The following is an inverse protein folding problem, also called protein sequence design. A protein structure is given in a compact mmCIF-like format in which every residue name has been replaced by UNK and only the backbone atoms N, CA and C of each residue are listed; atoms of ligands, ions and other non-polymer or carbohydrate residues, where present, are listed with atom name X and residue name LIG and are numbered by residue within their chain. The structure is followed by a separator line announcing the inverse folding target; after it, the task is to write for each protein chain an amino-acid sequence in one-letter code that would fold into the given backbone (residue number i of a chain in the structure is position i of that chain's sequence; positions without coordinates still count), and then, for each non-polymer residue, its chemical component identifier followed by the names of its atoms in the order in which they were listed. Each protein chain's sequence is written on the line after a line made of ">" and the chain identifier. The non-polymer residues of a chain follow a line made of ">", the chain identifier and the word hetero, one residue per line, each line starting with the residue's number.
data_IF_599693743436
#
_entry.id   IF_599693743436
#
_cell.length_a   1.000
_cell.length_b   1.000
_cell.length_c   1.000
_cell.angle_alpha   90.00
_cell.angle_beta   90.00
_cell.angle_gamma   90.00
#
_symmetry.space_group_name_H-M   'P 1'
#
loop_
_entity.id
_entity.type
_entity.pdbx_description
1 polymer ?
#
# COMPACT_ATOMS: atom_id res chain seq x y z
N UNK A 1 -25.60 9.66 20.93
CA UNK A 1 -25.41 10.03 19.26
C UNK A 1 -23.85 10.47 19.53
N UNK A 2 -23.09 10.34 20.67
CA UNK A 2 -21.98 11.52 20.60
C UNK A 2 -20.87 10.64 19.80
N UNK A 3 -20.76 9.49 20.28
CA UNK A 3 -19.66 8.15 20.11
C UNK A 3 -19.00 8.31 18.54
N UNK A 4 -19.74 8.60 17.71
CA UNK A 4 -19.44 9.14 15.68
C UNK A 4 -19.81 10.28 15.78
N UNK A 5 -19.22 11.20 16.43
CA UNK A 5 -19.39 13.04 16.35
C UNK A 5 -18.00 12.81 15.69
N UNK A 6 -17.91 14.17 14.72
CA UNK A 6 -16.44 14.19 13.58
C UNK A 6 -14.95 13.53 14.68
N UNK A 7 -14.99 14.42 15.89
CA UNK A 7 -13.42 13.95 16.68
C UNK A 7 -13.80 12.73 16.89
N UNK A 8 -14.71 12.17 17.01
CA UNK A 8 -14.93 10.46 17.74
C UNK A 8 -14.48 9.88 16.31
N UNK A 9 -15.19 10.22 15.24
CA UNK A 9 -15.13 9.35 13.92
C UNK A 9 -14.09 9.56 13.56
N UNK A 10 -13.00 10.89 13.25
CA UNK A 10 -11.47 10.50 12.76
C UNK A 10 -10.36 10.27 13.87
N UNK A 11 -10.90 9.99 15.40
CA UNK A 11 -10.13 9.23 16.44
C UNK A 11 -10.14 7.72 15.81
N UNK A 12 -11.02 7.44 15.69
CA UNK A 12 -11.21 5.61 15.46
C UNK A 12 -10.47 5.70 13.65
N UNK A 13 -10.72 6.27 12.92
CA UNK A 13 -10.20 5.99 11.71
C UNK A 13 -8.47 6.34 11.74
N UNK A 14 -7.84 7.00 12.72
CA UNK A 14 -6.62 7.04 13.13
C UNK A 14 -6.36 5.61 13.81
N UNK A 15 -7.12 5.45 14.80
CA UNK A 15 -6.73 4.54 15.32
C UNK A 15 -6.53 2.91 14.47
N UNK A 16 -7.69 2.71 13.94
CA UNK A 16 -7.39 1.60 12.86
C UNK A 16 -6.70 1.79 11.48
N UNK A 17 -6.37 2.68 11.77
CA UNK A 17 -5.03 2.98 10.39
C UNK A 17 -3.57 2.76 11.07
N UNK A 18 -3.64 3.51 12.10
CA UNK A 18 -2.50 2.60 12.70
C UNK A 18 -2.23 1.07 13.02
N UNK A 19 -2.82 0.54 13.37
CA UNK A 19 -3.06 -0.90 13.73
C UNK A 19 -2.84 -1.70 12.32
N UNK A 20 -3.62 -1.32 11.43
CA UNK A 20 -3.46 -1.62 10.04
C UNK A 20 -1.98 -1.50 9.30
N UNK A 21 -1.69 -0.67 9.56
CA UNK A 21 -0.10 -0.09 9.11
C UNK A 21 0.65 -0.77 10.13
N UNK A 22 0.74 -1.15 11.33
CA UNK A 22 1.61 -1.93 11.90
C UNK A 22 1.35 -3.44 11.28
N UNK A 23 0.24 -4.20 10.90
CA UNK A 23 -0.23 -5.49 10.92
C UNK A 23 0.42 -5.28 9.38
N UNK A 24 0.11 -4.46 8.14
CA UNK A 24 1.15 -4.04 6.92
C UNK A 24 2.29 -4.99 6.77
N UNK A 25 3.39 -3.91 7.90
CA UNK A 25 4.46 -3.89 7.73
C UNK A 25 5.03 -5.51 8.49
N UNK A 26 4.30 -6.88 8.67
CA UNK A 26 4.64 -7.84 8.69
C UNK A 26 4.62 -8.83 7.66
N UNK A 27 3.96 -8.18 6.82
CA UNK A 27 3.52 -8.87 5.45
C UNK A 27 3.68 -8.17 4.21
N UNK A 28 3.39 -6.92 4.07
CA UNK A 28 3.72 -6.02 2.86
C UNK A 28 5.70 -6.24 2.87
N UNK A 29 5.74 -6.88 1.59
CA UNK A 29 6.91 -6.32 1.14
C UNK A 29 6.84 -4.99 -0.03
N UNK A 30 7.34 -4.00 0.15
CA UNK A 30 8.11 -2.79 0.10
C UNK A 30 9.05 -2.90 -1.20
N UNK A 31 8.66 -2.81 -2.75
CA UNK A 31 9.72 -3.15 -3.47
C UNK A 31 9.52 -1.79 -4.39
N UNK A 32 10.92 -1.05 -3.91
CA UNK A 32 11.15 0.54 -4.99
C UNK A 32 12.04 0.15 -6.11
N UNK A 33 11.16 -0.11 -7.28
CA UNK A 33 12.44 0.25 -8.83
C UNK A 33 12.20 1.39 -9.72
N UNK A 34 12.80 1.51 -10.20
CA UNK A 34 13.11 3.08 -11.58
C UNK A 34 13.26 2.25 -12.34
N UNK A 35 13.05 3.38 -13.82
CA UNK A 35 13.59 3.08 -15.00
C UNK A 35 12.46 2.51 -16.21
N UNK A 36 12.32 2.47 -17.48
CA UNK A 36 11.47 2.16 -18.23
C UNK A 36 11.01 0.79 -17.95
N UNK A 37 12.02 -0.03 -17.99
CA UNK A 37 11.86 -1.71 -18.26
C UNK A 37 11.46 -2.19 -16.75
N UNK A 38 12.08 -1.51 -15.28
CA UNK A 38 11.12 -1.95 -14.33
C UNK A 38 9.60 -2.09 -14.37
N UNK A 39 9.17 -0.43 -14.88
CA UNK A 39 8.03 -0.23 -15.15
C UNK A 39 7.03 -1.04 -15.77
N UNK A 40 7.67 -1.31 -17.27
CA UNK A 40 6.96 -1.90 -18.24
C UNK A 40 6.53 -3.72 -17.75
N UNK A 41 8.03 -4.21 -16.78
CA UNK A 41 7.53 -5.40 -16.35
C UNK A 41 6.20 -5.89 -15.18
N UNK A 42 6.68 -4.99 -13.93
CA UNK A 42 5.60 -4.65 -13.30
C UNK A 42 4.40 -4.44 -13.29
N UNK A 43 3.91 -3.67 -14.84
CA UNK A 43 2.60 -3.51 -15.18
C UNK A 43 2.27 -4.99 -15.49
N UNK A 44 2.68 -5.16 -16.56
CA UNK A 44 2.07 -6.85 -17.14
C UNK A 44 2.51 -7.38 -16.21
N UNK A 45 3.21 -8.07 -14.91
CA UNK A 45 3.07 -8.53 -13.70
C UNK A 45 1.30 -8.80 -13.21
N UNK A 46 1.23 -7.17 -13.08
CA UNK A 46 -0.60 -6.99 -12.64
C UNK A 46 -1.27 -7.26 -13.56
N UNK A 47 -1.11 -6.53 -14.86
CA UNK A 47 -1.97 -6.98 -15.77
C UNK A 47 -2.58 -8.24 -16.21
N UNK A 48 -1.27 -9.00 -16.08
CA UNK A 48 -1.56 -10.65 -16.38
C UNK A 48 -2.10 -11.32 -15.48
N UNK A 49 -2.35 -10.78 -13.77
CA UNK A 49 -2.88 -11.34 -12.47
C UNK A 49 -1.74 -12.53 -11.96
N UNK A 50 -0.42 -11.93 -12.23
CA UNK A 50 0.90 -12.69 -11.76
C UNK A 50 1.81 -12.05 -10.66
N UNK A 51 1.40 -10.41 -10.20
CA UNK A 51 1.47 -9.85 -9.23
C UNK A 51 1.42 -10.39 -7.91
N UNK A 52 2.40 -10.72 -6.69
CA UNK A 52 2.49 -11.11 -5.56
C UNK A 52 1.45 -10.46 -4.66
N UNK A 53 0.42 -10.88 -3.92
CA UNK A 53 -0.40 -9.88 -2.87
C UNK A 53 0.57 -9.57 -2.39
N UNK A 54 1.72 -10.31 -1.36
CA UNK A 54 2.66 -9.80 -0.24
C UNK A 54 3.72 -8.82 -0.92
N UNK A 55 3.68 -8.22 -2.14
CA UNK A 55 4.59 -6.91 -2.89
C UNK A 55 3.71 -5.85 -2.99
N UNK A 56 4.34 -4.74 -2.66
CA UNK A 56 3.56 -3.85 -2.93
C UNK A 56 4.74 -2.57 -3.52
N UNK A 57 4.36 -2.39 -4.87
CA UNK A 57 5.54 -1.87 -6.09
C UNK A 57 5.73 -0.16 -5.74
N UNK A 58 6.64 0.69 -5.67
CA UNK A 58 6.56 1.82 -5.97
C UNK A 58 7.65 1.90 -6.56
N UNK A 59 7.06 2.87 -7.91
CA UNK A 59 7.97 3.00 -9.04
C UNK A 59 8.12 4.37 -9.54
N UNK A 60 9.10 4.43 -10.12
CA UNK A 60 9.71 6.14 -10.64
C UNK A 60 10.17 6.19 -11.60
N UNK A 61 9.63 6.70 -12.69
CA UNK A 61 10.82 7.23 -13.77
C UNK A 61 12.81 7.41 -13.93
N UNK A 62 12.62 7.76 -12.40
CA UNK A 62 13.81 8.37 -12.15
C UNK A 62 14.23 7.44 -11.28
N UNK A 63 15.69 7.45 -11.08
CA UNK A 63 16.22 7.19 -9.48
C UNK A 63 16.44 8.27 -8.30
#
# INVERSE_FOLDING_TARGET
>A
TADWGPEGLEQRIGDAWRRFRDSSDAWLNVKRDAGEEAIERVYREVLEGRARPDEGHVLSMWD
#
